data_IF_635325500260
#
_entry.id   IF_635325500260
#
_cell.length_a   1.000
_cell.length_b   1.000
_cell.length_c   1.000
_cell.angle_alpha   90.00
_cell.angle_beta   90.00
_cell.angle_gamma   90.00
#
_symmetry.space_group_name_H-M   'P 1'
#
loop_
_entity.id
_entity.type
_entity.pdbx_description
1 polymer ?
#
# COMPACT_ATOMS: atom_id res chain seq x y z
N UNK A 1 5.34 -14.83 23.54
CA UNK A 1 4.72 -13.94 23.74
C UNK A 1 3.26 -13.26 24.03
N UNK A 2 2.75 -13.45 25.17
CA UNK A 2 1.56 -13.16 25.48
C UNK A 2 0.96 -11.72 25.95
N UNK A 3 0.16 -11.48 24.98
CA UNK A 3 -0.48 -9.81 25.24
C UNK A 3 0.78 -8.71 24.85
N UNK A 4 1.45 -9.40 24.33
CA UNK A 4 2.20 -8.21 23.58
C UNK A 4 1.67 -7.95 22.05
N UNK A 5 1.57 -6.39 22.27
CA UNK A 5 1.32 -5.82 20.99
C UNK A 5 2.02 -6.21 19.70
N UNK A 6 1.61 -6.89 18.41
CA UNK A 6 2.71 -6.66 17.44
C UNK A 6 2.12 -5.30 16.37
N UNK A 7 2.83 -5.25 14.88
CA UNK A 7 2.97 -4.41 14.65
C UNK A 7 3.46 -5.06 13.27
N UNK A 8 2.22 -4.96 12.06
CA UNK A 8 2.01 -5.15 10.63
C UNK A 8 2.93 -3.72 10.00
N UNK A 9 3.91 -4.10 9.13
CA UNK A 9 4.52 -2.86 8.54
C UNK A 9 3.92 -2.92 6.87
N UNK A 10 3.73 -1.01 6.96
CA UNK A 10 2.83 -0.92 5.61
C UNK A 10 3.76 0.01 5.17
N UNK A 11 3.90 0.05 3.96
CA UNK A 11 4.71 1.08 2.81
C UNK A 11 3.83 2.57 2.53
N UNK A 12 3.82 3.41 3.01
CA UNK A 12 3.13 4.47 2.77
C UNK A 12 4.01 5.24 1.86
N UNK A 13 2.65 5.57 0.01
CA UNK A 13 3.42 6.43 -0.12
C UNK A 13 2.12 8.15 -0.27
N UNK A 14 2.68 9.17 0.38
CA UNK A 14 1.54 10.27 0.27
C UNK A 14 2.58 11.51 -0.58
N UNK A 15 1.26 12.45 -0.23
CA UNK A 15 1.77 13.51 -0.93
C UNK A 15 2.38 14.54 0.30
N UNK A 16 3.49 15.25 0.18
CA UNK A 16 4.19 16.23 0.92
C UNK A 16 3.78 17.25 0.82
N UNK A 17 3.84 18.35 1.37
CA UNK A 17 3.99 20.08 1.04
C UNK A 17 4.37 20.50 0.14
N UNK A 18 5.86 19.83 -0.76
CA UNK A 18 6.06 19.97 -1.53
C UNK A 18 5.68 19.59 -2.76
N UNK A 19 4.31 18.93 -2.94
CA UNK A 19 3.41 18.27 -4.11
C UNK A 19 4.28 17.34 -4.64
N UNK A 20 4.99 16.86 -3.89
CA UNK A 20 6.13 15.28 -4.16
C UNK A 20 5.73 14.35 -3.22
N UNK A 21 5.37 13.05 -4.05
CA UNK A 21 5.16 11.96 -3.10
C UNK A 21 6.40 11.50 -2.25
N UNK A 22 6.32 11.37 -1.04
CA UNK A 22 7.23 10.29 0.02
C UNK A 22 6.80 9.32 0.31
N UNK A 23 8.11 8.67 0.55
CA UNK A 23 7.74 6.94 1.01
C UNK A 23 7.91 7.12 2.74
N UNK A 24 7.28 6.33 3.32
CA UNK A 24 7.44 6.30 5.33
C UNK A 24 7.00 4.53 5.42
N UNK A 25 7.73 4.40 6.59
CA UNK A 25 6.99 2.77 6.60
C UNK A 25 6.08 3.44 7.70
N UNK A 26 4.82 2.44 8.08
CA UNK A 26 3.97 2.59 8.58
C UNK A 26 3.73 1.35 9.78
N UNK A 27 3.48 1.46 10.84
CA UNK A 27 3.07 0.21 11.54
C UNK A 27 1.48 0.58 12.07
N UNK A 28 0.72 -1.41 11.80
CA UNK A 28 -0.20 -0.99 12.52
C UNK A 28 -0.56 -1.98 12.94
N UNK A 29 -0.76 -1.39 14.74
CA UNK A 29 -0.85 -1.93 15.86
C UNK A 29 -1.77 -3.30 15.38
N UNK A 30 -1.46 -4.71 16.08
CA UNK A 30 -2.63 -5.59 15.82
C UNK A 30 -2.71 -6.42 17.18
N UNK A 31 -3.80 -6.96 17.94
CA UNK A 31 -3.44 -7.19 19.35
C UNK A 31 -4.42 -8.35 19.91
N UNK A 32 -3.80 -8.78 20.46
CA UNK A 32 -4.74 -10.36 20.71
C UNK A 32 -6.21 -10.72 21.05
N UNK A 33 -6.42 -11.28 20.09
CA UNK A 33 -8.25 -11.19 20.47
C UNK A 33 -8.54 -12.72 20.58
N UNK A 34 -7.72 -13.23 21.78
CA UNK A 34 -8.22 -14.90 21.94
C UNK A 34 -8.21 -15.34 20.76
N UNK A 35 -8.12 -16.76 20.87
CA UNK A 35 -8.22 -17.59 19.77
C UNK A 35 -7.94 -17.49 18.28
N UNK A 36 -8.54 -16.36 17.99
CA UNK A 36 -8.50 -15.99 16.87
C UNK A 36 -7.38 -15.29 16.09
N UNK A 37 -6.43 -14.95 16.86
CA UNK A 37 -5.35 -14.13 16.51
C UNK A 37 -5.41 -12.89 17.15
N UNK A 38 -4.64 -11.94 16.45
CA UNK A 38 -4.17 -10.77 16.74
C UNK A 38 -4.82 -9.93 15.89
N UNK A 39 -5.16 -8.97 16.13
CA UNK A 39 -6.17 -8.07 15.33
C UNK A 39 -5.79 -6.71 15.21
N UNK A 40 -5.78 -5.88 13.86
CA UNK A 40 -6.18 -3.94 14.12
C UNK A 40 -7.43 -3.75 14.47
N UNK A 41 -7.84 -2.43 14.88
CA UNK A 41 -8.78 -2.09 14.93
C UNK A 41 -9.22 -2.05 13.72
N UNK A 42 -10.64 -1.99 13.21
CA UNK A 42 -11.60 -2.39 11.98
C UNK A 42 -11.28 -1.06 11.24
N UNK A 43 -10.87 -1.13 10.26
CA UNK A 43 -10.40 0.50 9.41
C UNK A 43 -11.58 0.28 8.00
N UNK A 44 -12.50 1.03 8.23
CA UNK A 44 -13.42 1.64 6.92
C UNK A 44 -13.42 1.55 5.62
N UNK A 45 -13.94 1.17 5.13
CA UNK A 45 -13.94 1.73 3.39
C UNK A 45 -14.72 0.77 2.63
N UNK A 46 -15.09 1.55 1.61
CA UNK A 46 -16.65 1.05 0.11
C UNK A 46 -16.54 -0.45 0.29
N UNK A 47 -15.24 -0.89 0.20
CA UNK A 47 -14.98 -2.56 -0.08
C UNK A 47 -13.84 -3.09 -0.79
N UNK A 48 -13.75 -4.10 -1.94
CA UNK A 48 -12.44 -4.35 -2.21
C UNK A 48 -12.47 -4.46 -3.56
N UNK A 49 -11.34 -4.39 -4.49
CA UNK A 49 -11.20 -4.60 -6.18
C UNK A 49 -10.40 -5.55 -6.20
N UNK A 50 -10.79 -6.52 -7.08
CA UNK A 50 -9.40 -7.83 -6.96
C UNK A 50 -8.71 -7.26 -8.56
N UNK A 51 -7.43 -7.00 -8.63
CA UNK A 51 -6.50 -6.86 -9.79
C UNK A 51 -5.75 -7.59 -9.99
N UNK A 52 -5.69 -7.98 -11.43
CA UNK A 52 -4.88 -8.41 -11.96
C UNK A 52 -4.05 -7.73 -13.28
N UNK A 53 -2.30 -7.80 -13.08
CA UNK A 53 -1.50 -6.36 -14.47
C UNK A 53 -0.57 -7.24 -14.88
N UNK A 54 -0.27 -7.20 -15.93
CA UNK A 54 0.14 -7.82 -16.64
C UNK A 54 1.55 -7.53 -16.76
N UNK A 55 2.49 -8.22 -17.39
CA UNK A 55 4.30 -8.13 -17.09
C UNK A 55 4.77 -6.97 -17.87
N UNK A 56 4.51 -6.55 -18.98
CA UNK A 56 4.53 -5.66 -19.11
C UNK A 56 4.23 -4.17 -18.53
N UNK A 57 3.39 -4.23 -17.34
CA UNK A 57 3.02 -3.16 -16.89
C UNK A 57 4.39 -1.94 -16.81
N UNK A 58 3.95 -0.96 -17.08
CA UNK A 58 4.37 0.23 -16.63
C UNK A 58 3.79 1.52 -16.67
N UNK A 59 3.52 2.15 -15.83
CA UNK A 59 2.52 3.51 -15.60
C UNK A 59 3.40 4.72 -15.39
N UNK A 60 3.75 5.62 -15.89
CA UNK A 60 4.33 6.84 -16.00
C UNK A 60 3.85 7.65 -14.54
N UNK A 61 4.35 8.48 -14.21
CA UNK A 61 3.60 9.23 -12.69
C UNK A 61 2.33 9.69 -12.65
N UNK A 62 1.89 8.93 -11.91
CA UNK A 62 0.39 9.35 -11.56
C UNK A 62 -0.16 9.44 -10.26
N UNK A 63 -1.16 9.61 -9.78
CA UNK A 63 -1.35 10.13 -8.49
C UNK A 63 -2.20 8.87 -8.18
N UNK A 64 -2.66 8.32 -7.22
CA UNK A 64 -3.88 7.34 -6.19
C UNK A 64 -4.77 7.98 -6.50
N UNK A 65 -6.08 6.96 -7.04
CA UNK A 65 -7.41 7.59 -7.50
C UNK A 65 -8.09 7.72 -5.76
N UNK A 66 -7.63 7.40 -5.16
CA UNK A 66 -7.95 7.11 -4.22
C UNK A 66 -7.52 6.91 -2.28
N UNK A 67 -7.63 6.85 -1.36
CA UNK A 67 -6.61 6.42 -0.34
C UNK A 67 -7.16 4.83 -0.21
N UNK A 68 -5.85 3.76 -0.19
CA UNK A 68 -6.40 2.83 -0.51
C UNK A 68 -4.69 1.77 0.06
N UNK A 69 -5.33 0.69 0.79
CA UNK A 69 -4.17 -0.45 0.70
C UNK A 69 -4.29 -0.73 -0.47
N UNK A 70 -2.93 -1.35 -1.21
CA UNK A 70 -2.57 -2.40 -2.22
C UNK A 70 -2.17 -3.67 -1.32
N UNK A 71 -2.54 -4.72 -1.35
CA UNK A 71 -1.91 -5.62 -0.94
C UNK A 71 -1.93 -6.79 -1.98
N UNK A 72 -0.54 -6.87 -1.89
CA UNK A 72 0.08 -7.63 -3.20
C UNK A 72 0.27 -9.12 -2.72
N UNK A 73 -0.32 -10.41 -3.66
CA UNK A 73 -0.95 -11.43 -3.10
C UNK A 73 0.04 -12.20 -4.08
N UNK A 74 0.53 -11.94 -5.36
CA UNK A 74 0.90 -12.59 -6.06
C UNK A 74 2.29 -11.26 -7.43
N UNK A 75 3.36 -11.91 -7.57
CA UNK A 75 4.44 -10.96 -8.43
C UNK A 75 5.08 -9.70 -7.44
N UNK A 76 5.88 -9.02 -8.01
CA UNK A 76 6.24 -8.14 -7.94
C UNK A 76 6.45 -6.52 -8.43
N UNK A 77 6.18 -5.44 -7.72
CA UNK A 77 6.27 -4.07 -8.15
C UNK A 77 7.28 -3.22 -7.73
N UNK A 78 8.02 -2.33 -8.44
CA UNK A 78 8.54 -1.13 -8.04
C UNK A 78 8.30 0.27 -7.98
N UNK A 79 7.77 0.98 -7.34
CA UNK A 79 7.50 2.01 -7.24
C UNK A 79 8.05 3.10 -6.74
N UNK A 80 8.15 3.92 -7.86
CA UNK A 80 9.60 5.32 -8.06
C UNK A 80 8.82 6.88 -8.01
N UNK A 81 9.30 7.34 -7.01
CA UNK A 81 8.85 8.68 -6.33
C UNK A 81 9.23 9.50 -7.27
N UNK A 82 9.62 10.95 -7.24
CA UNK A 82 10.36 12.49 -8.35
C UNK A 82 11.36 12.57 -7.55
N UNK A 83 11.92 11.99 -6.55
CA UNK A 83 13.40 12.34 -6.37
C UNK A 83 14.05 11.03 -6.80
N UNK A 84 13.50 9.70 -7.27
CA UNK A 84 14.23 8.70 -7.70
C UNK A 84 14.03 7.82 -6.89
N UNK A 85 14.14 7.94 -5.82
CA UNK A 85 14.09 6.61 -4.61
C UNK A 85 12.70 5.29 -5.45
N UNK A 86 13.16 4.44 -5.11
CA UNK A 86 12.50 3.64 -5.60
C UNK A 86 12.23 2.53 -4.57
N UNK A 87 10.82 2.40 -4.33
CA UNK A 87 10.50 1.01 -3.01
C UNK A 87 9.82 -0.88 -4.52
N UNK A 88 10.69 -1.47 -3.78
CA UNK A 88 9.99 -2.93 -4.61
C UNK A 88 9.01 -3.72 -3.53
N UNK A 89 8.04 -3.69 -4.14
CA UNK A 89 6.89 -4.69 -2.81
C UNK A 89 6.86 -6.28 -3.48
N UNK A 90 6.79 -6.78 -2.76
CA UNK A 90 7.01 -8.08 -3.15
C UNK A 90 5.45 -8.99 -2.59
N UNK A 91 5.55 -9.82 -3.00
CA UNK A 91 4.04 -10.75 -2.52
C UNK A 91 4.05 -11.13 -1.01
N UNK A 92 3.01 -10.72 -0.47
CA UNK A 92 2.45 -10.35 0.98
C UNK A 92 2.42 -8.90 1.29
N UNK A 93 3.48 -8.15 0.85
CA UNK A 93 4.17 -6.45 0.56
C UNK A 93 2.42 -5.69 0.61
N UNK A 94 1.96 -4.61 1.57
CA UNK A 94 1.34 -4.05 1.61
C UNK A 94 1.47 -2.51 1.41
N UNK A 95 0.64 -1.85 0.13
CA UNK A 95 0.96 -0.76 0.25
C UNK A 95 0.04 0.51 0.87
N UNK A 96 0.24 1.54 1.19
CA UNK A 96 -1.06 2.45 1.52
C UNK A 96 -0.44 3.51 0.68
N UNK A 97 -1.62 3.67 0.11
CA UNK A 97 -1.18 4.38 -1.24
C UNK A 97 -2.23 5.78 -0.80
N UNK A 98 -1.93 6.92 -0.39
CA UNK A 98 -2.21 8.42 -0.15
C UNK A 98 -2.18 9.43 -1.00
N UNK A 99 -1.07 9.41 -2.03
CA UNK A 99 -0.63 10.62 -2.78
C UNK A 99 -1.35 10.39 -3.75
N UNK A 100 -2.61 11.07 -3.36
CA UNK A 100 -4.07 11.50 -4.85
C UNK A 100 -3.59 13.11 -4.98
N UNK A 101 -2.73 13.90 -4.55
CA UNK A 101 -2.51 14.54 -4.98
C UNK A 101 -1.28 15.29 -5.71
N UNK A 102 -0.73 16.46 -6.54
CA UNK A 102 0.42 16.44 -6.65
C UNK A 102 1.01 15.39 -7.82
N UNK A 103 2.43 15.41 -7.93
CA UNK A 103 3.47 14.62 -9.16
C UNK A 103 3.01 13.44 -8.74
N UNK A 104 2.52 12.98 -7.84
CA UNK A 104 2.49 11.41 -8.11
C UNK A 104 3.27 9.99 -7.92
N UNK A 105 3.37 8.65 -8.35
CA UNK A 105 4.70 7.99 -8.22
C UNK A 105 4.17 7.30 -9.49
N UNK A 106 5.25 6.81 -10.53
CA UNK A 106 5.69 5.57 -11.42
C UNK A 106 5.57 4.15 -10.75
N UNK A 107 5.18 3.00 -11.30
CA UNK A 107 4.97 2.02 -10.90
C UNK A 107 5.05 1.03 -12.10
N UNK A 108 6.16 -0.37 -12.20
CA UNK A 108 6.22 -0.98 -13.19
C UNK A 108 6.24 -2.09 -12.65
N UNK A 109 6.03 -3.33 -13.70
CA UNK A 109 6.31 -4.74 -13.40
C UNK A 109 7.95 -5.04 -13.18
N UNK A 110 7.79 -6.31 -12.03
CA UNK A 110 9.56 -6.35 -12.28
C UNK A 110 9.69 -7.69 -13.06
N UNK A 111 10.86 -7.64 -14.09
CA UNK A 111 11.20 -9.02 -14.49
C UNK A 111 10.36 -9.52 -15.35
N UNK A 112 9.45 -8.23 -16.22
CA UNK A 112 7.95 -9.31 -16.97
C UNK A 112 6.95 -9.89 -16.58
N UNK A 113 7.30 -10.00 -15.07
CA UNK A 113 6.20 -10.71 -14.45
C UNK A 113 4.72 -10.33 -13.92
N UNK A 114 3.58 -11.32 -14.82
CA UNK A 114 2.51 -10.89 -14.03
C UNK A 114 2.54 -10.62 -12.51
N UNK A 115 1.59 -9.77 -12.01
CA UNK A 115 1.48 -9.08 -10.65
C UNK A 115 -0.46 -9.48 -10.33
N UNK A 116 -0.73 -10.19 -9.05
CA UNK A 116 -2.22 -10.25 -8.61
C UNK A 116 -2.09 -9.54 -7.17
N UNK A 117 -3.19 -8.40 -7.40
CA UNK A 117 -3.44 -7.52 -5.99
C UNK A 117 -4.75 -7.12 -5.81
N UNK A 118 -4.90 -6.95 -4.54
CA UNK A 118 -6.58 -6.13 -4.22
C UNK A 118 -6.28 -4.63 -3.88
N UNK A 119 -7.02 -3.88 -3.55
CA UNK A 119 -7.36 -2.89 -3.89
C UNK A 119 -8.60 -2.91 -2.97
N UNK A 120 -7.81 -2.24 -1.57
CA UNK A 120 -9.05 -2.23 -0.32
C UNK A 120 -8.85 -0.73 -0.39
N UNK A 121 -10.08 0.16 -0.80
CA UNK A 121 -10.12 1.41 -0.73
C UNK A 121 -10.94 1.57 0.90
N UNK A 122 -10.14 3.01 1.14
CA UNK A 122 -10.72 3.21 3.28
C UNK A 122 -11.26 4.68 2.51
N UNK A 123 -12.10 4.52 3.86
CA UNK A 123 -13.14 5.85 3.35
C UNK A 123 -11.92 7.36 4.00
N UNK A 124 -12.52 8.46 3.31
CA UNK A 124 -11.49 9.59 3.05
C UNK A 124 -11.05 10.07 4.80
N UNK A 125 -12.51 9.81 5.50
CA UNK A 125 -12.59 10.41 6.83
C UNK A 125 -11.41 9.75 8.10
N UNK A 126 -11.33 8.51 7.62
CA UNK A 126 -10.32 7.69 8.38
C UNK A 126 -9.22 8.43 8.67
N UNK A 127 -8.53 8.06 9.98
CA UNK A 127 -7.45 7.84 10.92
C UNK A 127 -6.82 7.09 10.82
N UNK A 128 -5.43 6.30 10.66
CA UNK A 128 -5.11 5.01 10.78
C UNK A 128 -4.78 5.20 11.93
N UNK A 129 -4.26 4.18 12.76
CA UNK A 129 -4.00 3.97 13.84
C UNK A 129 -2.22 4.22 13.89
#
# INVERSE_FOLDING_TARGET
>A
MHGRATLMKVVRVYTGDDGESHFEDVDIPVEGQGGIGKLSKLIRGPGVLFREVDGDYDLDFHTAPRRQFVVNLRGSVEITIGSGETRRLDSGDILLAEDTTGHGHKSRAVDGQPRTCLFVPIDADVTLP
#
